data_IF_659893710244
#
_entry.id   IF_659893710244
#
_cell.length_a   1.000
_cell.length_b   1.000
_cell.length_c   1.000
_cell.angle_alpha   90.00
_cell.angle_beta   90.00
_cell.angle_gamma   90.00
#
_symmetry.space_group_name_H-M   'P 1'
#
loop_
_entity.id
_entity.type
_entity.pdbx_description
1 polymer ?
#
# COMPACT_ATOMS: atom_id res chain seq x y z
N UNK A 1 -3.92 -21.21 10.03
CA UNK A 1 -4.48 -20.08 10.67
C UNK A 1 -5.74 -20.95 11.03
N UNK A 2 -7.09 -20.35 10.44
CA UNK A 2 -8.22 -20.84 11.55
C UNK A 2 -8.74 -22.54 11.24
N UNK A 3 -7.79 -22.94 10.51
CA UNK A 3 -7.80 -24.59 10.62
C UNK A 3 -7.20 -25.18 12.30
N UNK A 4 -5.87 -24.50 12.35
CA UNK A 4 -5.17 -24.86 13.86
C UNK A 4 -5.82 -24.46 15.17
N UNK A 5 -6.11 -23.36 15.00
CA UNK A 5 -6.86 -23.33 16.37
C UNK A 5 -7.84 -23.28 16.50
N UNK A 6 -8.71 -23.59 15.65
CA UNK A 6 -10.20 -23.53 16.11
C UNK A 6 -10.33 -25.15 16.18
N UNK A 7 -9.67 -25.96 15.69
CA UNK A 7 -9.18 -27.05 16.09
C UNK A 7 -9.08 -27.42 18.28
N UNK A 8 -8.01 -26.45 18.53
CA UNK A 8 -7.56 -26.67 19.94
C UNK A 8 -8.54 -26.48 20.62
N UNK A 9 -9.76 -24.99 20.00
CA UNK A 9 -10.79 -24.70 20.98
C UNK A 9 -11.83 -25.65 21.11
N UNK A 10 -11.98 -26.95 20.57
CA UNK A 10 -13.18 -28.61 20.10
C UNK A 10 -13.75 -28.89 21.77
N UNK A 11 -13.11 -28.47 22.92
CA UNK A 11 -13.74 -28.89 23.85
C UNK A 11 -15.32 -28.27 24.04
N UNK A 12 -15.64 -27.24 23.22
CA UNK A 12 -17.17 -26.57 23.35
C UNK A 12 -17.92 -26.99 22.63
N UNK A 13 -18.74 -27.93 22.37
CA UNK A 13 -19.82 -28.01 21.15
C UNK A 13 -19.81 -28.06 19.90
N UNK A 14 -19.07 -28.22 19.05
CA UNK A 14 -18.96 -28.45 17.76
C UNK A 14 -18.43 -29.78 17.25
N UNK A 15 -19.50 -30.46 16.66
CA UNK A 15 -18.59 -32.04 16.73
C UNK A 15 -17.97 -31.23 15.18
N UNK A 16 -16.71 -32.84 15.29
CA UNK A 16 -15.32 -32.59 14.32
C UNK A 16 -16.45 -32.69 12.67
N UNK A 17 -17.60 -33.32 12.69
CA UNK A 17 -18.08 -33.60 11.48
C UNK A 17 -18.77 -31.91 10.59
N UNK A 18 -19.30 -31.66 11.67
CA UNK A 18 -19.96 -30.07 11.29
C UNK A 18 -19.05 -29.14 11.08
N UNK A 19 -17.80 -29.19 11.79
CA UNK A 19 -16.40 -28.17 11.34
C UNK A 19 -15.89 -28.20 10.29
N UNK A 20 -15.70 -29.78 9.94
CA UNK A 20 -14.79 -30.07 8.69
C UNK A 20 -16.29 -29.83 6.86
N UNK A 21 -17.62 -29.97 7.43
CA UNK A 21 -17.95 -29.53 6.30
C UNK A 21 -18.12 -28.06 6.31
N UNK A 22 -18.18 -27.87 7.22
CA UNK A 22 -18.14 -26.22 7.41
C UNK A 22 -16.86 -25.35 6.37
N UNK A 23 -15.38 -25.81 7.19
CA UNK A 23 -14.14 -25.51 5.95
C UNK A 23 -14.33 -25.95 4.66
N UNK A 24 -14.78 -27.08 4.47
CA UNK A 24 -15.19 -27.77 2.83
C UNK A 24 -15.66 -26.70 2.05
N UNK A 25 -16.63 -26.38 3.18
CA UNK A 25 -18.03 -25.64 2.07
C UNK A 25 -17.16 -24.15 2.10
N UNK A 26 -16.29 -23.64 2.94
CA UNK A 26 -15.75 -22.66 2.50
C UNK A 26 -14.51 -22.60 2.06
N UNK A 27 -13.77 -23.55 1.79
CA UNK A 27 -12.36 -23.84 0.74
C UNK A 27 -13.38 -24.01 -0.73
N UNK A 28 -14.78 -24.31 -1.13
CA UNK A 28 -15.49 -24.50 -2.17
C UNK A 28 -15.46 -22.92 -2.91
N UNK A 29 -15.73 -21.98 -1.89
CA UNK A 29 -16.34 -20.81 -2.36
C UNK A 29 -15.27 -19.89 -2.99
N UNK A 30 -15.31 -19.83 -4.42
CA UNK A 30 -14.82 -18.39 -5.05
C UNK A 30 -15.87 -17.72 -5.74
N UNK A 31 -15.95 -16.69 -4.85
CA UNK A 31 -16.43 -15.32 -5.61
C UNK A 31 -15.83 -14.18 -6.48
N UNK A 32 -14.80 -14.17 -6.95
CA UNK A 32 -13.66 -13.95 -7.46
C UNK A 32 -13.46 -12.34 -7.25
N UNK A 33 -14.07 -11.52 -8.00
CA UNK A 33 -14.20 -9.81 -7.80
C UNK A 33 -15.29 -9.25 -7.43
N UNK A 34 -16.26 -10.37 -7.17
CA UNK A 34 -17.49 -9.98 -6.46
C UNK A 34 -17.73 -9.63 -5.25
N UNK A 35 -17.98 -8.36 -4.99
CA UNK A 35 -17.99 -7.24 -3.30
C UNK A 35 -19.10 -8.03 -2.68
N UNK A 36 -20.61 -8.22 -3.46
CA UNK A 36 -21.51 -8.98 -2.85
C UNK A 36 -21.63 -10.26 -2.06
N UNK A 37 -20.55 -11.40 -3.18
CA UNK A 37 -20.96 -12.09 -2.71
C UNK A 37 -19.73 -12.60 -1.65
N UNK A 38 -18.78 -11.96 -1.52
CA UNK A 38 -17.79 -11.47 -0.62
C UNK A 38 -18.56 -11.78 0.94
N UNK A 39 -19.09 -10.12 0.58
CA UNK A 39 -20.39 -9.16 1.79
C UNK A 39 -20.68 -10.32 2.56
N UNK A 40 -22.30 -11.61 1.87
CA UNK A 40 -22.86 -12.32 1.95
C UNK A 40 -21.64 -13.32 3.40
N UNK A 41 -20.90 -13.54 2.42
CA UNK A 41 -19.55 -14.51 2.83
C UNK A 41 -19.09 -14.19 4.49
N UNK A 42 -18.67 -13.05 4.26
CA UNK A 42 -18.63 -12.10 5.55
C UNK A 42 -19.22 -12.01 6.67
N UNK A 43 -20.41 -11.71 6.05
CA UNK A 43 -21.61 -11.90 7.47
C UNK A 43 -21.55 -13.41 7.89
N UNK A 44 -21.74 -14.37 6.78
CA UNK A 44 -21.99 -16.37 7.65
C UNK A 44 -20.86 -16.14 8.59
N UNK A 45 -19.68 -15.91 8.06
CA UNK A 45 -18.28 -15.79 8.46
C UNK A 45 -18.07 -15.71 10.14
N UNK A 46 -18.72 -14.25 10.33
CA UNK A 46 -19.06 -13.17 11.60
C UNK A 46 -19.49 -14.47 12.35
N UNK A 47 -20.99 -14.63 11.81
CA UNK A 47 -22.08 -15.41 13.06
C UNK A 47 -21.72 -16.82 13.45
N UNK A 48 -20.92 -17.11 12.06
CA UNK A 48 -20.51 -18.75 12.68
C UNK A 48 -19.21 -18.72 13.71
N UNK A 49 -18.20 -17.74 13.35
CA UNK A 49 -17.33 -17.47 14.63
C UNK A 49 -17.83 -17.25 15.80
N UNK A 50 -18.47 -16.11 16.15
CA UNK A 50 -19.26 -16.09 17.10
C UNK A 50 -19.93 -16.73 18.13
N UNK A 51 -20.58 -17.93 17.07
CA UNK A 51 -21.58 -19.42 18.02
C UNK A 51 -20.24 -19.80 18.36
N UNK A 52 -19.43 -20.00 17.32
CA UNK A 52 -18.34 -21.24 17.68
C UNK A 52 -17.71 -20.78 18.76
N UNK A 53 -17.40 -19.78 19.11
CA UNK A 53 -16.50 -19.43 20.69
C UNK A 53 -17.49 -19.01 21.85
N UNK A 54 -18.63 -19.75 21.45
CA UNK A 54 -20.06 -19.07 22.40
C UNK A 54 -19.80 -17.99 23.43
N UNK A 55 -19.14 -16.91 22.42
CA UNK A 55 -18.80 -15.57 22.94
C UNK A 55 -20.25 -14.69 23.37
N UNK A 56 -21.03 -15.19 23.19
CA UNK A 56 -22.85 -14.98 23.85
C UNK A 56 -22.77 -15.11 25.06
N UNK A 57 -22.16 -17.03 25.49
CA UNK A 57 -22.53 -17.48 26.58
C UNK A 57 -20.83 -16.77 27.55
N UNK A 58 -20.02 -16.52 26.69
CA UNK A 58 -19.12 -16.48 27.85
C UNK A 58 -18.98 -14.63 27.63
N UNK A 59 -19.44 -14.22 27.31
CA UNK A 59 -19.53 -12.78 27.80
C UNK A 59 -20.88 -13.11 28.55
N UNK A 60 -21.79 -13.29 28.56
CA UNK A 60 -23.20 -13.54 29.39
C UNK A 60 -22.75 -13.90 30.92
N UNK A 61 -21.66 -14.65 30.90
CA UNK A 61 -21.08 -16.05 32.36
C UNK A 61 -20.29 -14.27 32.85
N UNK A 62 -19.10 -13.99 32.55
CA UNK A 62 -18.45 -12.67 32.71
C UNK A 62 -19.33 -11.48 33.73
N UNK A 63 -20.34 -11.22 32.45
CA UNK A 63 -21.16 -9.93 32.94
C UNK A 63 -21.84 -9.94 34.41
N UNK A 64 -22.64 -11.68 34.31
CA UNK A 64 -22.92 -11.75 35.03
C UNK A 64 -22.34 -12.23 36.68
N UNK A 65 -21.12 -12.96 36.30
CA UNK A 65 -20.17 -12.79 37.96
C UNK A 65 -20.14 -10.77 38.44
N UNK A 66 -19.55 -10.08 37.05
CA UNK A 66 -19.42 -9.16 37.74
C UNK A 66 -20.57 -8.37 38.49
N UNK A 67 -21.89 -8.19 37.96
CA UNK A 67 -23.30 -7.76 38.54
C UNK A 67 -23.17 -8.61 39.80
N UNK A 68 -22.73 -9.87 40.44
CA UNK A 68 -23.12 -10.53 41.61
C UNK A 68 -21.89 -9.81 42.51
N UNK A 69 -20.73 -9.56 42.01
CA UNK A 69 -19.41 -8.96 42.67
C UNK A 69 -19.65 -7.58 42.85
N UNK A 70 -19.98 -6.83 42.22
CA UNK A 70 -20.72 -5.01 42.40
C UNK A 70 -21.76 -4.52 42.84
N UNK A 71 -22.85 -5.75 43.11
CA UNK A 71 -23.94 -4.96 43.82
C UNK A 71 -24.55 -3.98 42.83
N UNK A 72 -24.48 -3.86 41.44
CA UNK A 72 -25.43 -3.40 40.69
C UNK A 72 -26.90 -3.46 40.57
N UNK A 73 -28.01 -2.69 41.18
CA UNK A 73 -29.40 -2.81 41.17
C UNK A 73 -29.82 -2.57 39.74
N UNK A 74 -30.97 -3.36 39.63
CA UNK A 74 -31.03 -3.79 38.40
C UNK A 74 -32.55 -2.87 37.93
N UNK A 75 -32.83 -1.89 38.94
CA UNK A 75 -34.07 -0.64 38.85
C UNK A 75 -33.61 0.67 37.90
N UNK A 76 -32.88 0.42 37.30
CA UNK A 76 -33.12 1.90 36.17
C UNK A 76 -32.69 1.49 34.59
N UNK A 77 -34.18 2.02 33.98
CA UNK A 77 -34.31 2.24 32.48
C UNK A 77 -34.26 1.24 31.06
N UNK A 78 -34.94 1.01 30.76
CA UNK A 78 -35.26 -0.15 29.73
C UNK A 78 -35.18 0.58 28.67
N UNK A 79 -35.07 1.42 28.10
CA UNK A 79 -34.71 2.32 26.78
C UNK A 79 -33.32 2.73 25.94
N UNK A 80 -32.13 2.07 26.98
CA UNK A 80 -30.95 2.28 26.50
C UNK A 80 -30.19 0.59 25.95
N UNK A 81 -30.90 0.11 24.77
CA UNK A 81 -30.64 -1.12 23.85
C UNK A 81 -29.22 -0.54 23.10
N UNK A 82 -28.25 0.56 23.81
CA UNK A 82 -26.92 0.34 22.82
C UNK A 82 -26.47 -0.86 23.17
N UNK A 83 -26.12 -1.96 22.10
CA UNK A 83 -24.61 -3.17 23.03
C UNK A 83 -23.57 -2.24 22.82
N UNK A 84 -22.91 -2.17 23.91
CA UNK A 84 -21.77 -1.56 24.30
C UNK A 84 -20.76 -3.06 24.30
N UNK A 85 -20.09 -2.92 22.95
CA UNK A 85 -19.18 -4.17 22.72
C UNK A 85 -18.43 -3.49 23.86
N UNK A 86 -18.26 -4.64 25.04
CA UNK A 86 -17.06 -4.47 25.89
C UNK A 86 -15.79 -4.76 24.80
N UNK A 87 -14.68 -4.26 25.42
CA UNK A 87 -13.12 -4.33 24.62
C UNK A 87 -12.72 -5.85 25.89
N UNK A 88 -11.85 -6.62 24.92
CA UNK A 88 -11.49 -7.84 25.83
C UNK A 88 -10.03 -6.93 27.23
N UNK A 89 -9.73 -6.22 27.22
CA UNK A 89 -9.21 -5.43 27.72
C UNK A 89 -10.19 -5.24 28.96
N UNK A 90 -11.41 -4.82 29.06
CA UNK A 90 -11.98 -4.17 29.74
C UNK A 90 -12.76 -5.76 30.50
N UNK A 91 -12.91 -6.51 30.05
CA UNK A 91 -13.13 -8.09 30.51
C UNK A 91 -12.03 -8.83 31.66
N UNK A 92 -10.93 -8.66 31.49
CA UNK A 92 -9.64 -8.66 32.03
C UNK A 92 -8.59 -8.00 32.86
N UNK A 93 -9.05 -6.71 32.88
CA UNK A 93 -8.08 -5.74 33.68
C UNK A 93 -8.23 -5.75 35.32
N UNK A 94 -9.00 -6.86 36.36
CA UNK A 94 -9.35 -6.95 37.27
C UNK A 94 -9.07 -8.14 38.35
N UNK A 95 -8.10 -9.49 37.60
CA UNK A 95 -8.39 -10.67 38.16
C UNK A 95 -7.30 -11.08 37.78
N UNK A 96 -6.18 -11.56 38.20
CA UNK A 96 -5.03 -12.56 37.64
C UNK A 96 -5.25 -13.73 38.13
N UNK A 97 -6.17 -14.40 38.79
CA UNK A 97 -6.67 -15.64 38.64
C UNK A 97 -8.00 -16.58 38.40
N UNK A 98 -8.41 -15.63 37.03
CA UNK A 98 -9.36 -16.44 36.37
C UNK A 98 -9.09 -17.67 36.00
N UNK A 99 -9.58 -18.91 36.22
CA UNK A 99 -9.27 -20.21 35.69
C UNK A 99 -10.40 -20.14 35.16
N UNK A 100 -10.78 -20.31 33.89
CA UNK A 100 -11.65 -20.64 33.17
C UNK A 100 -12.29 -21.97 33.24
N UNK A 101 -13.12 -22.96 34.05
CA UNK A 101 -13.52 -23.97 34.18
C UNK A 101 -14.77 -24.34 32.91
N UNK A 102 -14.29 -24.78 31.77
CA UNK A 102 -15.50 -25.30 30.89
C UNK A 102 -15.50 -26.16 31.15
N UNK A 103 -16.87 -26.98 31.41
CA UNK A 103 -17.37 -28.37 31.48
C UNK A 103 -17.73 -28.58 29.78
N UNK A 104 -17.16 -29.76 29.39
CA UNK A 104 -17.17 -30.17 28.16
C UNK A 104 -19.00 -31.36 28.32
N UNK A 105 -19.06 -31.53 27.08
CA UNK A 105 -20.36 -32.23 27.33
C UNK A 105 -20.29 -33.89 27.45
N UNK A 106 -19.05 -34.00 27.78
CA UNK A 106 -18.67 -35.27 28.09
C UNK A 106 -17.64 -35.25 29.66
N UNK A 107 -18.41 -34.09 30.47
CA UNK A 107 -17.93 -33.51 32.18
C UNK A 107 -16.83 -33.50 31.97
N UNK A 108 -15.80 -33.46 31.40
CA UNK A 108 -14.37 -33.33 31.52
C UNK A 108 -13.97 -31.63 31.34
N UNK A 109 -13.28 -31.12 32.99
CA UNK A 109 -12.94 -29.70 32.49
C UNK A 109 -11.81 -29.90 31.97
N UNK A 110 -12.32 -28.68 30.76
CA UNK A 110 -11.22 -27.89 29.53
C UNK A 110 -10.50 -27.16 30.81
N UNK A 111 -8.85 -27.23 30.88
CA UNK A 111 -8.33 -26.21 30.99
C UNK A 111 -7.96 -25.45 29.67
N UNK A 112 -8.32 -23.78 29.98
CA UNK A 112 -8.13 -22.94 28.71
C UNK A 112 -7.05 -21.94 29.26
N UNK A 113 -6.02 -21.54 28.22
CA UNK A 113 -4.73 -20.96 28.47
C UNK A 113 -5.33 -19.61 28.49
N UNK A 114 -5.54 -18.79 29.35
CA UNK A 114 -5.82 -17.11 29.56
C UNK A 114 -5.04 -16.24 28.00
N UNK A 115 -4.04 -16.23 27.97
CA UNK A 115 -3.55 -15.84 27.34
C UNK A 115 -4.06 -16.23 25.76
N UNK A 116 -3.79 -17.20 25.59
CA UNK A 116 -4.38 -17.84 24.63
C UNK A 116 -6.11 -17.51 24.17
N UNK A 117 -6.75 -17.42 24.90
CA UNK A 117 -8.19 -16.79 25.18
C UNK A 117 -8.16 -15.57 24.78
N UNK A 118 -7.30 -14.54 25.64
CA UNK A 118 -7.31 -12.93 25.39
C UNK A 118 -6.88 -12.72 23.82
N UNK A 119 -6.56 -13.42 23.39
CA UNK A 119 -5.21 -13.69 21.89
C UNK A 119 -6.61 -13.95 20.83
N UNK A 120 -7.24 -15.12 20.97
CA UNK A 120 -8.13 -15.32 19.85
C UNK A 120 -9.49 -14.81 20.22
N UNK A 121 -10.20 -13.81 21.52
CA UNK A 121 -10.91 -12.99 21.31
C UNK A 121 -10.50 -11.19 20.70
N UNK A 122 -9.34 -11.10 20.94
CA UNK A 122 -8.90 -9.92 20.56
C UNK A 122 -9.00 -10.25 18.45
N UNK A 123 -8.15 -11.18 18.37
CA UNK A 123 -7.94 -11.49 16.68
C UNK A 123 -9.65 -11.67 16.55
N UNK A 124 -10.91 -11.51 16.84
CA UNK A 124 -12.32 -11.80 16.44
C UNK A 124 -12.88 -10.69 16.61
N UNK A 125 -12.47 -9.87 17.46
CA UNK A 125 -12.70 -8.67 17.86
C UNK A 125 -12.43 -7.33 16.71
N UNK A 126 -11.08 -7.75 16.55
CA UNK A 126 -10.57 -6.96 15.04
C UNK A 126 -11.30 -7.68 13.87
N UNK A 127 -11.31 -8.87 13.74
CA UNK A 127 -12.07 -9.60 12.07
C UNK A 127 -13.30 -8.30 12.37
N UNK A 128 -14.15 -8.67 13.51
CA UNK A 128 -15.63 -8.43 13.64
C UNK A 128 -15.89 -6.61 12.98
N UNK A 129 -14.62 -6.16 13.62
CA UNK A 129 -14.41 -4.46 13.56
C UNK A 129 -14.07 -4.51 11.51
N UNK A 130 -13.39 -5.09 11.09
CA UNK A 130 -12.82 -4.96 9.56
C UNK A 130 -14.03 -5.33 8.73
N UNK A 131 -15.33 -6.44 9.41
CA UNK A 131 -16.07 -6.75 8.59
C UNK A 131 -17.31 -5.47 8.59
N UNK A 132 -17.30 -5.01 10.01
CA UNK A 132 -18.13 -3.97 10.15
C UNK A 132 -17.68 -2.26 9.35
N UNK A 133 -16.49 -2.12 8.92
CA UNK A 133 -16.00 -1.08 8.53
C UNK A 133 -16.55 -1.54 6.65
N UNK A 134 -16.49 -2.96 6.16
CA UNK A 134 -16.31 -2.88 5.16
C UNK A 134 -18.25 -2.68 4.50
N UNK A 135 -19.04 -3.62 5.97
CA UNK A 135 -20.11 -3.68 5.50
C UNK A 135 -20.93 -2.23 5.85
N UNK A 136 -20.39 -0.86 6.64
CA UNK A 136 -21.00 -0.08 6.67
C UNK A 136 -21.08 1.47 5.70
N UNK A 137 -19.83 0.37 4.45
CA UNK A 137 -19.65 1.68 3.73
C UNK A 137 -19.13 0.97 2.04
N UNK A 138 -19.67 -0.56 1.78
CA UNK A 138 -19.89 -1.50 1.24
C UNK A 138 -19.09 -0.94 -0.17
N UNK A 139 -19.68 0.62 -1.05
CA UNK A 139 -19.57 1.08 -2.30
C UNK A 139 -18.24 1.97 -2.27
N UNK A 140 -17.52 1.81 -1.10
CA UNK A 140 -16.68 2.26 -0.75
C UNK A 140 -15.66 1.60 -0.66
N UNK A 141 -15.18 0.29 -1.01
CA UNK A 141 -14.43 -0.84 -0.77
C UNK A 141 -14.58 -1.41 -1.92
N UNK A 142 -13.33 -2.19 -2.09
CA UNK A 142 -13.54 -3.58 -2.98
C UNK A 142 -12.41 -4.66 -2.79
N UNK A 143 -12.90 -5.56 -3.92
CA UNK A 143 -12.20 -6.67 -3.74
C UNK A 143 -10.63 -6.39 -4.82
N UNK A 144 -9.63 -6.09 -4.27
CA UNK A 144 -8.63 -5.87 -4.68
C UNK A 144 -7.60 -7.01 -5.85
N UNK A 145 -7.67 -8.28 -4.85
CA UNK A 145 -6.88 -9.20 -5.25
C UNK A 145 -7.36 -10.71 -4.46
N UNK A 146 -7.50 -11.96 -5.32
CA UNK A 146 -7.82 -13.16 -4.94
C UNK A 146 -6.30 -13.92 -5.30
N UNK A 147 -5.89 -14.52 -4.43
CA UNK A 147 -4.95 -15.27 -4.50
C UNK A 147 -5.78 -16.80 -4.37
N UNK A 148 -5.37 -17.97 -4.94
CA UNK A 148 -5.41 -19.35 -5.12
C UNK A 148 -4.25 -19.76 -5.41
N UNK A 149 -4.43 -21.04 -4.35
CA UNK A 149 -3.62 -22.34 -4.55
C UNK A 149 -4.31 -23.55 -4.85
N UNK A 150 -3.83 -24.19 -5.93
CA UNK A 150 -4.71 -25.71 -6.36
C UNK A 150 -5.64 -25.59 -6.42
N UNK A 151 -6.43 -24.53 -7.00
CA UNK A 151 -7.71 -24.40 -7.11
C UNK A 151 -8.52 -23.69 -6.26
N UNK A 152 -8.35 -23.32 -4.97
CA UNK A 152 -8.77 -23.03 -3.60
C UNK A 152 -8.74 -22.04 -3.22
N UNK A 153 -9.14 -21.05 -2.54
CA UNK A 153 -9.00 -19.61 -2.85
C UNK A 153 -8.26 -19.51 -1.05
N UNK A 154 -7.10 -19.20 -1.35
CA UNK A 154 -6.14 -19.07 -0.15
C UNK A 154 -6.30 -17.45 0.46
N UNK A 155 -6.80 -16.45 -0.05
CA UNK A 155 -6.94 -14.99 0.77
C UNK A 155 -7.54 -14.06 -0.39
N UNK A 156 -8.31 -13.19 0.12
CA UNK A 156 -8.95 -12.55 -0.34
C UNK A 156 -7.96 -11.10 0.14
N UNK A 157 -8.42 -10.40 -0.79
CA UNK A 157 -7.60 -8.74 -0.31
C UNK A 157 -8.83 -7.38 -0.78
N UNK A 158 -9.52 -6.74 0.66
CA UNK A 158 -10.28 -5.88 0.15
C UNK A 158 -9.56 -4.52 0.57
N UNK A 159 -9.91 -3.62 0.00
CA UNK A 159 -8.98 -2.19 -0.56
C UNK A 159 -9.96 -0.86 -0.06
N UNK A 160 -10.38 -0.29 0.76
CA UNK A 160 -11.26 0.95 1.05
C UNK A 160 -10.43 1.96 -0.13
N UNK A 161 -11.58 2.16 -1.54
CA UNK A 161 -11.04 3.16 -2.61
C UNK A 161 -10.88 4.79 -1.68
N UNK A 162 -11.16 5.05 -0.84
CA UNK A 162 -10.80 6.01 0.07
C UNK A 162 -10.57 6.21 1.45
N UNK A 163 -9.24 6.17 1.41
CA UNK A 163 -8.27 5.81 3.36
C UNK A 163 -8.63 7.06 3.92
N UNK A 164 -8.79 7.78 3.37
CA UNK A 164 -8.93 9.23 3.90
C UNK A 164 -9.16 9.46 5.40
N UNK A 165 -10.28 8.78 5.85
CA UNK A 165 -10.93 8.47 7.55
C UNK A 165 -10.32 7.48 8.25
N UNK A 166 -9.55 6.76 7.72
CA UNK A 166 -8.25 5.79 8.51
C UNK A 166 -7.49 7.14 8.91
N UNK A 167 -6.61 7.36 7.68
CA UNK A 167 -5.77 8.18 7.56
C UNK A 167 -6.48 9.25 9.32
N UNK A 168 -7.22 9.98 8.87
CA UNK A 168 -7.77 11.11 9.78
C UNK A 168 -7.80 10.85 11.01
N UNK A 169 -8.38 9.30 11.49
CA UNK A 169 -8.72 9.02 12.98
C UNK A 169 -6.93 8.93 14.01
N UNK A 170 -5.95 8.51 12.59
CA UNK A 170 -4.67 8.39 13.20
C UNK A 170 -4.45 9.75 13.64
N UNK A 171 -4.42 10.65 12.76
CA UNK A 171 -4.03 12.53 12.97
C UNK A 171 -4.63 12.88 14.48
N UNK A 172 -5.87 13.04 14.68
CA UNK A 172 -6.86 12.93 15.19
C UNK A 172 -6.62 13.04 16.89
N UNK A 173 -5.90 12.00 16.91
CA UNK A 173 -5.49 10.85 17.86
C UNK A 173 -4.04 11.88 18.94
N UNK A 174 -3.58 12.75 18.18
CA UNK A 174 -1.84 14.08 18.38
C UNK A 174 -3.07 15.13 18.79
N UNK A 175 -2.99 15.71 19.36
CA UNK A 175 -3.11 17.69 19.95
C UNK A 175 -2.73 18.84 18.89
N UNK A 176 -1.57 18.16 18.42
CA UNK A 176 -1.04 18.49 17.24
C UNK A 176 0.21 17.33 16.53
N UNK A 177 -0.29 17.25 15.04
CA UNK A 177 0.64 16.87 14.10
C UNK A 177 1.40 17.20 13.15
N UNK A 178 2.60 16.67 12.81
CA UNK A 178 3.64 17.68 11.93
C UNK A 178 3.69 16.63 10.56
N UNK A 179 3.32 16.60 9.54
CA UNK A 179 3.04 15.76 8.32
C UNK A 179 4.22 16.86 7.72
N UNK A 180 5.54 15.85 7.33
CA UNK A 180 6.62 16.78 6.42
C UNK A 180 6.56 15.40 4.87
N UNK A 181 7.09 16.08 3.83
CA UNK A 181 7.77 15.65 2.77
C UNK A 181 8.21 16.33 1.75
N UNK A 182 9.54 16.51 1.31
CA UNK A 182 9.85 16.94 0.35
C UNK A 182 8.94 17.00 -1.39
N UNK A 183 7.74 16.23 -1.31
CA UNK A 183 6.86 16.47 -2.51
C UNK A 183 5.58 15.70 -2.18
N UNK A 184 4.75 16.90 -1.26
CA UNK A 184 3.48 16.99 -0.45
C UNK A 184 2.80 17.57 -2.38
N UNK A 185 4.25 18.43 -3.17
CA UNK A 185 3.25 19.13 -3.96
C UNK A 185 1.76 19.39 -4.30
N UNK A 186 0.72 19.43 -4.38
CA UNK A 186 -0.45 20.28 -4.03
C UNK A 186 -1.07 19.70 -3.08
N UNK A 187 -1.20 20.98 -1.59
CA UNK A 187 -1.72 20.51 -0.26
C UNK A 187 -2.88 20.65 -0.35
N UNK A 188 -4.05 20.90 -1.06
CA UNK A 188 -4.99 20.83 -1.14
C UNK A 188 -5.52 19.47 -1.43
N UNK A 189 -4.96 18.47 -2.44
CA UNK A 189 -5.08 17.20 -2.99
C UNK A 189 -4.54 16.24 -2.15
N UNK A 190 -3.40 17.50 -1.48
CA UNK A 190 -3.23 16.06 -0.22
C UNK A 190 -3.88 15.75 1.03
N UNK A 191 -4.27 16.76 1.58
CA UNK A 191 -5.31 17.18 2.68
C UNK A 191 -6.25 16.09 2.73
N UNK A 192 -6.76 16.53 1.22
CA UNK A 192 -7.97 15.61 1.11
C UNK A 192 -8.27 14.23 1.42
N UNK A 193 -6.94 13.88 0.74
CA UNK A 193 -6.29 12.53 0.80
C UNK A 193 -6.35 11.75 2.02
N UNK A 194 -5.85 12.87 2.43
CA UNK A 194 -5.46 12.13 3.88
C UNK A 194 -6.73 12.27 5.12
N UNK A 195 -8.03 13.39 4.56
CA UNK A 195 -8.65 13.03 5.27
C UNK A 195 -9.12 14.52 6.25
N UNK A 196 -8.07 16.16 6.39
CA UNK A 196 -8.08 16.72 6.54
C UNK A 196 -8.66 17.71 5.67
N UNK A 197 -10.00 18.39 6.62
CA UNK A 197 -10.60 19.54 5.68
C UNK A 197 -9.56 20.75 5.53
N UNK A 198 -9.27 21.01 3.93
CA UNK A 198 -8.93 22.25 3.79
C UNK A 198 -9.14 23.44 4.33
N UNK A 199 -10.38 23.87 4.48
CA UNK A 199 -11.13 24.77 4.91
C UNK A 199 -11.23 25.07 6.24
N UNK A 200 -11.08 23.97 7.28
CA UNK A 200 -10.70 24.19 8.59
C UNK A 200 -9.40 25.14 9.12
N UNK A 201 -9.62 26.10 9.49
CA UNK A 201 -8.39 26.88 10.19
C UNK A 201 -7.15 26.38 10.94
N UNK A 202 -7.21 25.14 11.04
CA UNK A 202 -6.60 24.18 11.89
C UNK A 202 -5.72 23.29 11.53
N UNK A 203 -5.54 23.83 10.15
CA UNK A 203 -4.03 22.95 9.20
C UNK A 203 -3.75 24.33 8.82
N UNK A 204 -2.08 24.31 8.84
CA UNK A 204 -1.22 25.08 8.42
C UNK A 204 -0.26 24.14 7.44
N UNK A 205 0.09 25.05 5.94
CA UNK A 205 0.90 24.52 4.72
C UNK A 205 1.80 25.28 4.79
N UNK A 206 3.17 24.76 4.93
CA UNK A 206 4.66 25.52 5.05
C UNK A 206 5.38 24.98 3.63
N UNK A 207 5.68 25.56 2.56
CA UNK A 207 6.51 25.59 1.45
C UNK A 207 7.88 26.14 1.74
N UNK A 208 8.98 25.37 1.67
CA UNK A 208 10.20 25.86 1.61
C UNK A 208 10.64 25.56 -0.28
N UNK A 209 10.80 26.65 -0.55
CA UNK A 209 11.58 26.88 -2.19
C UNK A 209 12.83 25.99 -2.10
N UNK A 210 13.32 25.27 -3.49
CA UNK A 210 14.69 24.93 -2.95
C UNK A 210 15.43 25.83 -3.58
N UNK A 211 16.96 25.46 -2.86
CA UNK A 211 17.80 26.70 -3.31
C UNK A 211 18.75 25.77 -4.26
N UNK A 212 18.51 24.52 -4.79
CA UNK A 212 19.09 24.23 -5.30
C UNK A 212 19.09 24.77 -6.83
N UNK A 213 20.05 25.17 -7.62
CA UNK A 213 20.96 25.79 -8.75
C UNK A 213 20.20 24.61 -10.14
N UNK A 214 18.96 25.93 -10.54
CA UNK A 214 18.17 25.27 -11.68
C UNK A 214 19.05 24.22 -13.11
N UNK A 215 20.05 25.99 -13.37
CA UNK A 215 21.35 25.14 -14.31
C UNK A 215 22.31 23.71 -14.08
N UNK A 216 22.17 23.61 -12.68
CA UNK A 216 22.58 22.33 -12.21
C UNK A 216 21.65 20.77 -12.92
N UNK A 217 20.55 21.20 -12.69
CA UNK A 217 19.52 19.76 -13.12
C UNK A 217 18.58 19.73 -14.48
N UNK A 218 18.95 20.31 -15.40
CA UNK A 218 18.25 20.28 -16.13
C UNK A 218 17.09 19.05 -16.77
N UNK A 219 16.32 19.31 -17.21
CA UNK A 219 15.10 18.28 -18.00
C UNK A 219 15.17 18.74 -19.38
N UNK A 220 15.28 17.80 -20.02
CA UNK A 220 15.44 17.67 -21.76
C UNK A 220 13.97 16.46 -21.48
N UNK A 221 12.73 17.23 -22.53
CA UNK A 221 11.99 16.36 -22.82
C UNK A 221 12.75 15.69 -24.41
N UNK A 222 12.80 14.40 -24.89
CA UNK A 222 13.25 13.79 -25.95
C UNK A 222 11.72 13.78 -26.73
N UNK A 223 10.91 13.45 -26.17
CA UNK A 223 9.90 13.08 -27.34
C UNK A 223 9.93 12.31 -27.84
N UNK A 224 10.49 10.68 -27.71
CA UNK A 224 11.03 9.75 -28.76
C UNK A 224 9.90 8.82 -29.35
N UNK A 225 8.69 9.20 -28.64
CA UNK A 225 7.80 8.55 -28.99
C UNK A 225 6.57 8.27 -27.99
N UNK A 226 5.41 8.40 -28.12
CA UNK A 226 4.31 8.22 -27.30
C UNK A 226 4.05 6.24 -26.57
N UNK A 227 4.68 6.52 -24.85
CA UNK A 227 4.54 5.21 -24.66
C UNK A 227 3.56 4.84 -23.79
N UNK A 228 2.51 3.89 -24.14
CA UNK A 228 1.30 3.39 -23.39
C UNK A 228 1.53 2.12 -23.73
N UNK A 229 0.80 1.04 -22.80
CA UNK A 229 1.41 -0.53 -23.02
C UNK A 229 1.16 -1.09 -24.44
N UNK A 230 0.35 -0.71 -25.59
CA UNK A 230 0.16 -1.65 -26.85
C UNK A 230 1.38 -0.60 -27.78
N UNK A 231 1.71 0.60 -27.76
CA UNK A 231 3.12 0.87 -28.25
C UNK A 231 4.43 0.42 -27.99
N UNK A 232 4.13 0.03 -26.39
CA UNK A 232 5.61 -0.95 -25.99
C UNK A 232 6.28 -2.22 -26.31
N UNK A 233 4.77 -2.82 -26.94
CA UNK A 233 5.28 -4.05 -27.56
C UNK A 233 5.66 -4.17 -29.16
N UNK A 234 5.45 -2.44 -29.68
CA UNK A 234 5.89 -2.57 -31.11
C UNK A 234 7.44 -2.49 -31.22
N UNK A 235 8.13 -3.32 -32.35
CA UNK A 235 9.68 -3.64 -32.06
C UNK A 235 10.35 -2.40 -33.09
N UNK A 236 9.43 -1.47 -33.78
CA UNK A 236 10.02 -0.19 -34.15
C UNK A 236 9.96 0.89 -32.93
N UNK A 237 9.21 0.99 -32.07
CA UNK A 237 9.18 1.95 -31.03
C UNK A 237 10.31 1.42 -29.92
N UNK A 238 10.46 -0.03 -29.60
CA UNK A 238 11.54 -0.46 -28.94
C UNK A 238 12.90 0.06 -29.35
N UNK A 239 12.94 0.26 -30.72
CA UNK A 239 14.52 0.24 -31.14
C UNK A 239 14.50 1.18 -30.78
N UNK A 240 13.71 2.77 -31.25
CA UNK A 240 13.64 4.24 -31.04
C UNK A 240 14.37 4.31 -29.82
N UNK A 241 13.72 3.69 -28.59
CA UNK A 241 13.97 3.44 -27.23
C UNK A 241 14.81 3.07 -26.76
N UNK A 242 15.62 1.89 -26.92
CA UNK A 242 17.11 1.38 -27.08
C UNK A 242 18.20 2.40 -27.59
N UNK A 243 17.46 3.25 -28.94
CA UNK A 243 19.07 3.69 -29.52
C UNK A 243 18.91 5.61 -28.78
N UNK A 244 17.34 5.65 -28.31
CA UNK A 244 18.12 6.84 -27.41
C UNK A 244 18.56 7.15 -26.00
N UNK A 245 18.35 5.82 -25.97
CA UNK A 245 19.43 5.42 -24.37
C UNK A 245 20.66 5.19 -24.42
N UNK A 246 20.82 4.27 -25.93
CA UNK A 246 22.57 4.31 -26.29
C UNK A 246 23.22 5.22 -26.27
N UNK A 247 22.83 6.12 -27.40
CA UNK A 247 22.77 7.76 -27.49
C UNK A 247 23.06 8.23 -26.25
N UNK A 248 22.33 8.52 -25.20
CA UNK A 248 22.35 9.20 -23.61
C UNK A 248 22.92 8.48 -23.16
N UNK A 249 24.06 7.32 -23.25
CA UNK A 249 24.81 6.76 -22.10
C UNK A 249 26.13 6.54 -23.01
N UNK A 250 26.18 7.01 -24.51
CA UNK A 250 27.10 7.00 -24.91
C UNK A 250 27.74 8.19 -24.49
N UNK A 251 27.18 10.07 -24.96
CA UNK A 251 27.53 11.03 -24.65
C UNK A 251 27.66 10.92 -23.34
N UNK A 252 27.35 10.17 -21.99
CA UNK A 252 28.01 9.87 -20.74
C UNK A 252 28.40 9.07 -20.03
N UNK A 253 29.76 8.12 -21.16
CA UNK A 253 30.20 7.50 -21.35
C UNK A 253 31.18 7.21 -19.99
N UNK A 254 31.49 8.38 -19.12
CA UNK A 254 32.11 8.44 -18.34
C UNK A 254 31.53 8.51 -16.88
N UNK A 255 30.56 8.78 -16.94
CA UNK A 255 29.46 9.25 -15.83
C UNK A 255 28.45 8.05 -15.33
N UNK A 256 28.53 7.69 -14.22
CA UNK A 256 27.42 6.79 -13.60
C UNK A 256 25.74 7.48 -13.80
N UNK A 257 25.01 6.82 -13.65
CA UNK A 257 23.90 6.83 -13.97
C UNK A 257 22.56 6.35 -13.32
N UNK A 258 21.28 6.47 -14.03
CA UNK A 258 20.04 5.57 -13.61
C UNK A 258 19.23 5.71 -14.60
N UNK A 259 18.56 4.68 -15.01
CA UNK A 259 17.49 4.38 -15.93
C UNK A 259 16.09 4.05 -15.13
N UNK A 260 15.44 5.00 -15.07
CA UNK A 260 14.17 4.51 -14.64
C UNK A 260 12.49 3.93 -15.86
N UNK A 261 12.80 1.94 -15.39
CA UNK A 261 11.98 2.04 -16.20
C UNK A 261 10.70 2.11 -15.74
N UNK A 262 9.57 1.29 -16.65
CA UNK A 262 8.33 1.22 -16.13
C UNK A 262 7.71 -0.27 -16.03
N UNK A 263 8.51 -0.95 -16.29
CA UNK A 263 8.40 -2.79 -15.59
C UNK A 263 9.49 -3.75 -15.92
N UNK A 264 9.65 -4.33 -15.57
CA UNK A 264 10.68 -5.69 -15.64
C UNK A 264 11.08 -5.62 -16.84
N UNK A 265 9.67 -6.32 -17.52
CA UNK A 265 9.94 -6.71 -19.17
C UNK A 265 10.41 -5.42 -19.90
N UNK A 266 10.39 -3.92 -19.62
CA UNK A 266 10.57 -2.87 -20.28
C UNK A 266 12.36 -2.65 -20.11
N UNK A 267 12.77 -3.13 -18.80
CA UNK A 267 14.37 -3.57 -18.45
C UNK A 267 15.00 -4.28 -18.76
N UNK A 268 14.45 -5.48 -19.07
CA UNK A 268 15.05 -6.62 -19.73
C UNK A 268 15.22 -6.41 -21.08
N UNK A 269 14.02 -6.10 -22.09
CA UNK A 269 14.40 -5.39 -23.12
C UNK A 269 15.52 -4.56 -23.99
N UNK A 270 15.81 -3.59 -22.83
CA UNK A 270 16.47 -2.23 -22.94
C UNK A 270 17.89 -3.04 -22.67
N UNK A 271 18.33 -3.63 -21.63
CA UNK A 271 19.30 -4.89 -21.69
C UNK A 271 19.47 -5.58 -23.08
N UNK A 272 19.15 -6.40 -23.55
CA UNK A 272 18.86 -6.82 -24.38
C UNK A 272 19.14 -6.07 -25.97
N UNK A 273 18.61 -4.82 -25.96
CA UNK A 273 18.78 -4.04 -27.11
C UNK A 273 19.93 -2.79 -27.59
N UNK A 274 20.98 -2.82 -25.90
CA UNK A 274 21.63 -1.81 -26.00
C UNK A 274 23.22 -2.43 -26.79
N UNK A 275 23.91 -1.26 -26.81
CA UNK A 275 24.86 -1.69 -27.73
C UNK A 275 26.00 -2.36 -26.59
N UNK A 276 26.79 -3.29 -27.00
CA UNK A 276 27.60 -4.35 -25.89
C UNK A 276 28.40 -3.00 -25.09
N UNK A 277 28.61 -2.71 -25.43
CA UNK A 277 29.60 -1.60 -24.47
C UNK A 277 28.74 -1.09 -23.69
N UNK A 278 27.24 -0.20 -23.93
CA UNK A 278 26.78 0.15 -22.97
C UNK A 278 25.98 -1.25 -21.87
N UNK A 279 25.45 -2.11 -22.80
CA UNK A 279 24.88 -3.06 -22.20
C UNK A 279 25.87 -3.43 -20.99
N UNK A 280 27.12 -3.81 -20.49
CA UNK A 280 28.13 -4.18 -19.75
C UNK A 280 28.39 -3.06 -18.30
N UNK A 281 27.49 -1.82 -18.62
CA UNK A 281 27.58 -0.70 -17.80
C UNK A 281 26.44 -0.98 -16.64
N UNK A 282 25.17 -1.71 -17.03
CA UNK A 282 24.10 -2.25 -16.70
C UNK A 282 24.26 -3.12 -15.41
N UNK A 283 24.08 -2.18 -14.08
CA UNK A 283 23.60 -2.90 -12.96
C UNK A 283 21.56 -3.43 -12.69
N UNK A 284 21.45 -4.31 -12.81
CA UNK A 284 19.87 -4.83 -12.79
C UNK A 284 19.25 -4.79 -11.18
N UNK A 285 18.25 -4.15 -10.95
CA UNK A 285 17.59 -4.79 -9.89
C UNK A 285 16.60 -5.92 -10.84
N UNK A 286 17.26 -6.73 -9.59
CA UNK A 286 15.93 -8.12 -9.51
C UNK A 286 15.26 -8.21 -8.27
N UNK A 287 13.87 -8.38 -8.09
CA UNK A 287 12.91 -8.53 -6.82
C UNK A 287 13.35 -10.00 -6.12
N UNK A 288 14.68 -10.77 -6.41
CA UNK A 288 14.78 -11.33 -5.70
C UNK A 288 16.27 -11.18 -4.97
N UNK A 289 16.87 -9.72 -5.58
CA UNK A 289 18.05 -9.44 -4.99
C UNK A 289 17.65 -8.37 -3.86
N UNK A 290 17.95 -7.79 -2.69
CA UNK A 290 18.28 -7.38 -2.09
C UNK A 290 18.75 -6.02 -2.92
N UNK A 291 17.56 -5.03 -2.67
CA UNK A 291 17.78 -3.32 -3.00
C UNK A 291 19.32 -2.74 -2.37
N UNK A 292 19.53 -3.14 -1.45
CA UNK A 292 21.06 -2.22 -0.69
C UNK A 292 22.01 -3.09 -1.23
N UNK A 293 22.02 -4.26 -1.83
CA UNK A 293 23.20 -4.61 -2.43
C UNK A 293 23.71 -4.31 -3.60
N UNK A 294 22.47 -3.95 -4.17
CA UNK A 294 22.37 -3.38 -5.80
C UNK A 294 22.97 -1.70 -5.98
N UNK A 295 22.32 -0.96 -4.89
CA UNK A 295 22.77 0.12 -4.64
C UNK A 295 24.30 0.15 -3.79
N UNK A 296 24.80 -0.65 -3.07
CA UNK A 296 26.12 -0.66 -2.84
C UNK A 296 27.04 -1.35 -3.48
N UNK A 297 26.75 -2.18 -4.75
CA UNK A 297 27.38 -2.49 -6.10
C UNK A 297 27.98 -1.12 -6.92
N UNK A 298 27.04 -0.60 -7.11
CA UNK A 298 26.77 0.87 -8.01
C UNK A 298 27.21 1.64 -7.31
N UNK A 299 27.78 1.98 -6.26
CA UNK A 299 28.18 3.21 -4.96
C UNK A 299 29.96 2.40 -5.13
N UNK A 300 30.41 1.11 -4.95
CA UNK A 300 31.70 1.16 -4.59
C UNK A 300 32.50 0.46 -6.09
N UNK A 301 31.73 0.90 -7.19
CA UNK A 301 32.50 0.48 -8.45
C UNK A 301 32.86 1.51 -8.88
N UNK A 302 34.24 1.65 -9.72
CA UNK A 302 35.25 2.51 -9.83
C UNK A 302 34.76 2.74 -11.50
N UNK A 303 33.63 1.72 -12.05
CA UNK A 303 33.27 2.00 -13.39
C UNK A 303 32.20 2.73 -13.67
N UNK A 304 32.27 3.65 -14.65
CA UNK A 304 30.72 4.09 -14.88
C UNK A 304 29.66 3.13 -15.06
N UNK A 305 28.89 2.87 -14.22
CA UNK A 305 27.55 1.50 -13.72
C UNK A 305 26.70 2.75 -13.90
N UNK A 306 25.24 1.72 -14.60
CA UNK A 306 23.90 2.62 -14.65
C UNK A 306 23.44 2.02 -14.28
N UNK A 307 22.28 2.08 -12.79
CA UNK A 307 21.40 1.52 -12.50
C UNK A 307 20.02 1.28 -13.48
N UNK A 308 19.50 0.20 -13.13
CA UNK A 308 17.97 0.48 -14.13
C UNK A 308 17.34 -0.64 -13.65
N UNK A 309 16.09 0.10 -13.01
CA UNK A 309 14.70 -0.49 -12.25
C UNK A 309 13.92 0.12 -12.86
N UNK A 310 12.60 -0.31 -12.55
CA UNK A 310 11.01 0.03 -12.51
C UNK A 310 10.66 0.71 -11.05
N UNK A 311 11.68 0.06 -9.80
CA UNK A 311 11.40 0.32 -8.52
C UNK A 311 12.26 1.45 -7.81
N UNK A 312 13.35 1.80 -8.13
CA UNK A 312 14.13 2.78 -7.45
C UNK A 312 13.86 4.36 -7.56
N UNK A 313 12.29 4.34 -7.83
CA UNK A 313 11.89 6.47 -8.18
C UNK A 313 11.91 6.63 -6.27
N UNK A 314 11.71 5.85 -5.67
CA UNK A 314 11.93 5.68 -3.98
C UNK A 314 12.94 5.15 -3.06
N UNK A 315 13.25 5.90 -2.00
CA UNK A 315 14.13 5.93 -1.03
C UNK A 315 15.84 5.43 -1.45
N UNK A 316 16.11 5.94 -2.68
CA UNK A 316 17.43 6.18 -3.41
C UNK A 316 18.37 7.68 -3.23
N UNK A 317 19.36 7.39 -2.40
CA UNK A 317 20.43 8.64 -2.55
C UNK A 317 21.30 8.71 -3.44
N UNK A 318 21.55 9.05 -4.87
CA UNK A 318 22.49 9.26 -5.62
C UNK A 318 22.95 10.33 -6.38
N UNK A 319 23.68 10.71 -4.78
CA UNK A 319 24.51 12.43 -4.36
C UNK A 319 25.89 12.16 -5.17
N UNK A 320 25.75 13.64 -5.77
CA UNK A 320 27.28 13.38 -6.87
C UNK A 320 27.34 12.76 -7.73
N UNK A 321 29.06 12.03 -7.92
CA UNK A 321 29.30 11.43 -9.08
C UNK A 321 28.21 9.81 -9.43
N UNK A 322 27.50 9.44 -8.48
CA UNK A 322 26.33 8.52 -8.18
C UNK A 322 25.52 8.62 -9.16
N UNK A 323 24.99 9.98 -9.78
CA UNK A 323 24.50 9.81 -10.69
C UNK A 323 24.49 11.31 -11.55
N UNK A 324 24.76 11.29 -12.58
CA UNK A 324 25.30 12.49 -13.25
C UNK A 324 24.59 12.48 -14.50
N UNK A 325 23.76 11.59 -14.61
CA UNK A 325 22.32 11.50 -15.68
C UNK A 325 21.00 10.64 -15.00
N UNK A 326 20.27 10.58 -15.41
CA UNK A 326 19.06 9.91 -15.22
C UNK A 326 18.31 9.94 -16.32
N UNK A 327 17.61 9.06 -17.07
CA UNK A 327 16.79 8.33 -18.10
C UNK A 327 15.41 8.19 -17.48
N UNK A 328 14.09 9.21 -17.88
CA UNK A 328 12.64 8.60 -16.97
C UNK A 328 12.26 8.18 -18.50
N UNK A 329 12.33 6.58 -18.68
CA UNK A 329 12.00 6.39 -19.81
C UNK A 329 10.09 6.38 -20.13
N UNK A 330 9.52 6.49 -19.56
CA UNK A 330 7.87 6.57 -19.65
C UNK A 330 7.30 7.21 -18.21
N UNK A 331 6.65 8.20 -18.86
CA UNK A 331 5.48 8.80 -17.56
C UNK A 331 5.32 8.28 -16.48
N UNK A 332 5.32 7.78 -15.24
CA UNK A 332 5.08 7.04 -14.21
C UNK A 332 3.70 7.32 -13.58
N UNK A 333 2.53 6.99 -14.88
CA UNK A 333 1.28 6.65 -14.68
C UNK A 333 1.09 5.57 -13.54
N UNK A 334 0.33 5.79 -12.47
CA UNK A 334 -0.14 4.65 -11.45
C UNK A 334 -0.59 3.20 -12.74
N UNK A 335 -0.49 1.98 -12.72
CA UNK A 335 -1.19 1.17 -13.24
C UNK A 335 -2.75 0.92 -13.18
N UNK A 336 -3.42 1.16 -14.44
CA UNK A 336 -4.86 0.98 -14.34
C UNK A 336 -5.30 -0.25 -14.55
N UNK A 337 -4.55 -1.32 -15.05
CA UNK A 337 -4.24 -2.62 -15.14
C UNK A 337 -4.69 -3.03 -13.51
N UNK A 338 -4.11 -2.63 -12.39
CA UNK A 338 -4.72 -2.98 -11.13
C UNK A 338 -5.65 -2.35 -10.82
N UNK A 339 -6.91 -3.18 -10.19
CA UNK A 339 -8.39 -2.90 -10.26
C UNK A 339 -8.63 -1.79 -9.10
N UNK A 340 -7.96 -1.83 -8.18
CA UNK A 340 -8.04 -0.71 -7.24
C UNK A 340 -7.45 1.02 -8.26
N UNK A 341 -6.84 0.82 -8.57
CA UNK A 341 -6.05 1.98 -9.46
C UNK A 341 -6.99 2.22 -10.37
N UNK A 342 -7.14 1.81 -11.02
CA UNK A 342 -8.50 1.36 -11.85
C UNK A 342 -10.05 1.91 -11.20
N UNK A 343 -10.24 1.73 -10.60
CA UNK A 343 -11.58 2.46 -9.54
C UNK A 343 -11.62 3.69 -9.41
N UNK A 344 -10.60 3.90 -8.62
CA UNK A 344 -9.65 5.00 -7.46
C UNK A 344 -9.91 6.06 -8.98
N UNK A 345 -9.20 5.90 -10.15
CA UNK A 345 -8.94 6.86 -11.39
C UNK A 345 -10.18 7.10 -11.42
N UNK A 346 -11.45 6.58 -11.81
CA UNK A 346 -12.77 6.49 -12.03
C UNK A 346 -13.66 7.87 -11.17
N UNK A 347 -13.28 7.43 -10.19
CA UNK A 347 -14.07 8.20 -8.57
C UNK A 347 -12.63 9.90 -8.50
N UNK A 348 -12.30 9.38 -8.69
CA UNK A 348 -10.80 10.75 -7.94
C UNK A 348 -9.42 10.88 -9.40
N UNK A 349 -10.28 11.17 -10.42
CA UNK A 349 -9.09 11.64 -11.60
C UNK A 349 -7.96 12.62 -10.93
N UNK A 350 -8.22 13.54 -9.64
CA UNK A 350 -7.18 14.55 -9.72
C UNK A 350 -6.20 13.78 -8.77
N UNK A 351 -6.51 12.73 -8.00
CA UNK A 351 -5.62 11.81 -7.09
C UNK A 351 -4.82 11.32 -8.53
N UNK A 352 -5.44 10.76 -9.39
CA UNK A 352 -4.35 10.05 -10.22
C UNK A 352 -3.39 10.44 -10.94
N UNK A 353 -3.40 12.19 -11.31
CA UNK A 353 -2.53 12.83 -11.76
C UNK A 353 -1.86 13.30 -10.74
N UNK A 354 -2.36 13.71 -9.41
CA UNK A 354 -1.16 13.93 -8.33
C UNK A 354 -0.42 12.99 -8.10
N UNK A 355 -0.51 11.52 -8.27
CA UNK A 355 0.30 10.49 -8.20
C UNK A 355 1.04 10.24 -9.28
N UNK A 356 0.81 10.88 -10.18
CA UNK A 356 1.51 10.76 -11.61
C UNK A 356 2.67 11.42 -11.16
N UNK A 357 2.61 12.97 -10.91
CA UNK A 357 3.20 14.52 -10.34
C UNK A 357 4.40 13.61 -9.68
N UNK A 358 3.82 13.29 -8.72
CA UNK A 358 4.27 13.15 -7.29
C UNK A 358 5.55 11.73 -7.56
N UNK A 359 5.09 10.95 -8.62
CA UNK A 359 6.38 10.00 -9.07
C UNK A 359 7.14 10.77 -10.04
N UNK A 360 6.78 11.27 -10.51
CA UNK A 360 7.66 12.26 -11.40
C UNK A 360 8.73 12.83 -10.88
N UNK A 361 8.74 13.60 -10.20
CA UNK A 361 8.86 14.48 -9.21
C UNK A 361 9.95 13.80 -8.36
N UNK A 362 9.77 12.75 -7.98
CA UNK A 362 10.53 11.74 -6.74
C UNK A 362 11.59 11.12 -7.90
N UNK A 363 11.38 10.58 -8.44
CA UNK A 363 12.12 10.44 -9.50
C UNK A 363 12.97 11.37 -10.45
N UNK A 364 12.57 12.06 -10.70
CA UNK A 364 14.07 13.29 -10.77
C UNK A 364 14.02 14.14 -9.60
N UNK A 365 14.25 14.12 -8.63
CA UNK A 365 14.91 14.42 -7.67
C UNK A 365 15.45 13.06 -6.98
N UNK A 366 16.51 12.24 -7.70
CA UNK A 366 17.33 11.17 -6.84
C UNK A 366 18.38 11.46 -7.18
N UNK A 367 18.84 12.60 -8.15
CA UNK A 367 20.32 12.59 -8.61
C UNK A 367 21.41 13.86 -7.76
N UNK A 368 20.00 15.05 -7.83
CA UNK A 368 21.11 16.08 -7.28
C UNK A 368 20.55 16.62 -5.74
N UNK A 369 21.52 16.52 -4.49
CA UNK A 369 21.35 16.48 -3.02
C UNK A 369 22.10 17.66 -2.30
N UNK A 370 22.59 18.87 -3.39
CA UNK A 370 23.17 19.77 -2.94
C UNK A 370 23.51 20.74 -3.38
N UNK A 371 23.61 22.24 -3.49
CA UNK A 371 24.16 22.98 -4.15
C UNK A 371 24.93 22.92 -5.27
N UNK A 372 25.80 22.49 -4.71
CA UNK A 372 27.22 22.02 -6.01
C UNK A 372 26.91 20.90 -6.98
N UNK A 373 26.14 19.77 -6.58
CA UNK A 373 25.81 18.97 -7.46
C UNK A 373 24.83 18.83 -8.69
N UNK A 374 25.38 18.09 -9.58
CA UNK A 374 24.43 18.31 -10.53
C UNK A 374 23.95 17.29 -11.43
N UNK A 375 23.00 17.06 -12.31
CA UNK A 375 22.29 15.70 -12.89
C UNK A 375 21.98 16.63 -13.85
N UNK A 376 21.70 15.68 -15.15
CA UNK A 376 20.70 16.07 -16.31
C UNK A 376 19.99 15.05 -16.69
N UNK A 377 18.86 15.48 -16.72
CA UNK A 377 17.39 14.32 -16.42
C UNK A 377 16.61 14.31 -18.14
N UNK A 378 16.58 13.23 -18.60
CA UNK A 378 16.19 13.20 -19.80
C UNK A 378 14.60 11.95 -19.68
N UNK A 379 14.12 12.97 -20.28
CA UNK A 379 12.52 12.06 -20.85
C UNK A 379 12.21 11.81 -21.98
N UNK A 380 12.06 10.32 -22.36
CA UNK A 380 11.87 9.60 -23.52
C UNK A 380 10.49 9.92 -24.18
N UNK A 381 9.23 9.79 -23.16
CA UNK A 381 8.04 9.90 -23.30
C UNK A 381 7.62 11.03 -24.13
N UNK A 382 6.69 11.11 -24.98
CA UNK A 382 6.47 12.52 -25.64
C UNK A 382 5.05 12.70 -24.80
N UNK A 383 4.08 11.68 -23.86
CA UNK A 383 3.24 12.28 -23.19
C UNK A 383 3.79 13.03 -22.39
N UNK A 384 5.15 13.40 -21.82
CA UNK A 384 6.08 13.93 -20.71
C UNK A 384 4.97 15.67 -21.28
N UNK A 385 5.13 16.01 -22.18
CA UNK A 385 4.91 17.85 -22.55
C UNK A 385 3.53 17.97 -21.99
N UNK A 386 2.82 16.79 -22.96
CA UNK A 386 1.33 17.11 -22.28
C UNK A 386 0.80 17.06 -21.19
N UNK A 387 1.33 16.16 -20.21
CA UNK A 387 1.14 16.02 -18.54
C UNK A 387 1.53 17.52 -18.05
N UNK A 388 2.45 17.91 -18.43
CA UNK A 388 3.58 19.11 -17.46
C UNK A 388 2.50 20.65 -18.56
N UNK A 389 1.80 20.11 -19.73
CA UNK A 389 1.23 21.53 -19.63
C UNK A 389 -0.76 21.71 -19.19
N UNK A 390 -1.01 20.35 -18.78
CA UNK A 390 -2.36 20.16 -18.17
C UNK A 390 -2.42 19.80 -16.84
N UNK A 391 -0.58 19.53 -16.57
CA UNK A 391 -1.20 19.83 -14.67
C UNK A 391 0.34 20.33 -14.19
N UNK A 392 0.24 21.67 -14.83
CA UNK A 392 1.63 22.73 -14.48
C UNK A 392 0.71 23.48 -13.22
N UNK A 393 -0.09 23.06 -12.35
CA UNK A 393 -0.85 23.70 -11.23
C UNK A 393 -0.27 22.92 -9.99
N UNK A 394 0.16 21.43 -10.66
CA UNK A 394 -0.16 20.54 -9.59
C UNK A 394 1.96 20.34 -9.02
N UNK A 395 2.38 20.69 -10.45
CA UNK A 395 3.67 20.48 -10.43
C UNK A 395 4.86 21.76 -10.16
N UNK A 396 5.81 21.64 -9.17
CA UNK A 396 6.01 22.93 -8.64
C UNK A 396 7.06 23.68 -9.02
N UNK A 397 7.14 24.68 -9.03
CA UNK A 397 7.71 26.18 -9.98
C UNK A 397 9.19 25.34 -10.28
N UNK A 398 10.24 24.94 -9.26
CA UNK A 398 11.36 24.72 -9.76
C UNK A 398 11.79 23.33 -10.84
N UNK A 399 10.79 22.63 -10.72
CA UNK A 399 10.67 21.41 -11.24
C UNK A 399 10.39 21.95 -12.70
N UNK A 400 9.46 23.13 -13.16
CA UNK A 400 8.60 23.32 -14.39
C UNK A 400 10.29 24.24 -14.42
N UNK A 401 10.70 25.17 -14.38
CA UNK A 401 11.37 25.41 -14.33
C UNK A 401 13.14 24.95 -15.22
N UNK A 402 13.14 23.83 -14.83
CA UNK A 402 14.28 22.83 -15.26
C UNK A 402 14.48 22.77 -16.70
N UNK A 403 13.00 22.39 -16.76
CA UNK A 403 12.57 22.00 -18.20
C UNK A 403 13.26 22.86 -19.38
N UNK A 404 13.82 22.41 -20.37
CA UNK A 404 14.61 22.99 -21.32
C UNK A 404 13.97 22.29 -22.60
N UNK A 405 13.99 23.35 -23.54
CA UNK A 405 13.34 23.41 -25.21
C UNK A 405 14.44 22.96 -25.63
#
# INVERSE_FOLDING_TARGET
MLETEIVQFRGVSISKKRWRRYIHHVKMIDYGYDMHGWLEFLIDLEKTMLVLIGYDSLVHSLVKERKVKYGYDSTSNPKAKSRRIVSASELFEDDASLELNIKSENGKNIHIDKELLIDIVQDIEKLTRTINNILSSPKSWIVSEVYKENYDVTRVEFKPLDPSKYIKAIVEKCPKTLIMSATILNHKTFEKNIGLDSEDNNTKFIQIQSDFPIENRPIFPLSVEYLNFSNLQQMDVKSKISRAIDNIMHIHSNDKGIIHTSSYEQLNFIKENLSKMNSRRLILTDPEIERDEVIREHAESTKPTVLISPSLHTGLDLKDHLSRFQIITKVPYPNVADKWTSEKRKINKEWYYWQTALRLVQAYGRSVRSKDDWAKTYVLDSAFNYFVKVNNNILPKWFLSAIRN
#
